data_IF_514575473562
#
_entry.id   IF_514575473562
#
_cell.length_a   1.000
_cell.length_b   1.000
_cell.length_c   1.000
_cell.angle_alpha   90.00
_cell.angle_beta   90.00
_cell.angle_gamma   90.00
#
_symmetry.space_group_name_H-M   'P 1'
#
loop_
_entity.id
_entity.type
_entity.pdbx_description
1 polymer ?
#
# COMPACT_ATOMS: atom_id res chain seq x y z
N UNK A 1 32.20 -4.48 11.57
CA UNK A 1 30.77 -4.44 11.25
C UNK A 1 29.99 -3.58 10.56
N UNK A 2 29.32 -3.40 9.34
CA UNK A 2 29.28 -2.76 8.96
C UNK A 2 28.13 -2.12 9.53
N UNK A 3 27.97 -0.64 9.36
CA UNK A 3 26.13 0.46 10.24
C UNK A 3 25.64 -0.44 9.06
N UNK A 4 24.45 -0.56 9.73
CA UNK A 4 23.20 -0.99 8.56
C UNK A 4 22.69 0.42 7.78
N UNK A 5 22.59 0.35 6.64
CA UNK A 5 22.16 1.62 6.18
C UNK A 5 20.89 1.78 6.06
N UNK A 6 20.38 2.75 7.05
CA UNK A 6 18.98 2.87 7.61
C UNK A 6 18.30 3.90 6.20
N UNK A 7 17.88 3.40 5.13
CA UNK A 7 17.24 4.31 4.71
C UNK A 7 15.66 4.89 5.70
N UNK A 8 16.17 6.25 5.94
CA UNK A 8 15.26 7.04 6.01
C UNK A 8 14.64 6.99 4.62
N UNK A 9 12.99 6.64 4.74
CA UNK A 9 12.26 6.76 3.61
C UNK A 9 12.47 8.51 3.27
N UNK A 10 13.23 8.87 2.23
CA UNK A 10 13.93 9.94 1.41
C UNK A 10 13.09 10.36 0.94
N UNK A 11 11.75 11.01 0.66
CA UNK A 11 11.30 11.05 -0.50
C UNK A 11 9.82 10.81 -0.43
N UNK A 12 9.46 10.63 1.30
CA UNK A 12 8.24 10.76 1.07
C UNK A 12 7.56 11.73 1.83
N UNK A 13 8.52 13.07 2.21
CA UNK A 13 8.18 13.95 2.27
C UNK A 13 7.08 15.04 1.28
N UNK A 14 6.20 15.21 1.90
CA UNK A 14 5.01 15.95 0.77
C UNK A 14 5.33 17.04 0.84
N UNK A 15 5.48 17.99 -0.27
CA UNK A 15 5.75 19.41 -0.45
C UNK A 15 4.84 20.14 0.12
N UNK A 16 4.96 21.11 1.55
CA UNK A 16 4.18 21.90 2.31
C UNK A 16 3.37 22.47 1.40
N UNK A 17 3.51 23.38 0.31
CA UNK A 17 2.83 24.00 -0.68
C UNK A 17 3.35 23.43 -2.31
N UNK A 18 2.22 23.29 -2.96
CA UNK A 18 2.07 22.77 -4.26
C UNK A 18 1.42 21.51 -4.53
N UNK A 19 1.67 21.12 -5.58
CA UNK A 19 0.95 19.48 -6.38
C UNK A 19 2.05 18.51 -5.95
N UNK A 20 1.23 17.31 -5.30
CA UNK A 20 2.01 16.21 -4.45
C UNK A 20 2.40 15.62 -6.12
N UNK A 21 3.57 14.78 -5.63
CA UNK A 21 3.92 14.07 -6.30
C UNK A 21 3.22 12.46 -6.22
N UNK A 22 3.31 11.43 -6.81
CA UNK A 22 2.43 10.38 -6.84
C UNK A 22 3.56 9.31 -6.26
N UNK A 23 5.13 9.85 -7.16
CA UNK A 23 6.20 8.61 -6.76
C UNK A 23 6.30 8.92 -5.38
N UNK A 24 6.33 10.23 -4.84
CA UNK A 24 6.37 10.32 -2.84
C UNK A 24 5.22 8.85 -2.52
N UNK A 25 4.35 8.27 -2.73
CA UNK A 25 3.74 7.21 -2.40
C UNK A 25 4.98 5.53 -2.92
N UNK A 26 4.48 4.52 -2.12
CA UNK A 26 5.50 3.51 -2.08
C UNK A 26 4.49 2.23 -1.75
N UNK A 27 4.43 1.02 -2.40
CA UNK A 27 4.22 -0.07 -2.24
C UNK A 27 4.76 -0.95 -1.95
N UNK A 28 4.94 -2.14 -0.73
CA UNK A 28 5.38 -3.19 -0.42
C UNK A 28 4.33 -3.95 0.01
N UNK A 29 4.82 -5.66 -0.88
CA UNK A 29 4.33 -6.74 -0.70
C UNK A 29 4.82 -7.23 0.22
N UNK A 30 4.15 -8.18 1.48
CA UNK A 30 5.09 -9.17 2.02
C UNK A 30 5.08 -10.67 0.98
N UNK A 31 6.36 -10.93 1.38
CA UNK A 31 6.57 -12.41 0.76
C UNK A 31 6.62 -13.19 1.76
N UNK A 32 5.97 -13.12 3.01
CA UNK A 32 6.20 -14.37 3.85
C UNK A 32 5.34 -15.35 3.58
N UNK A 33 3.94 -15.18 2.93
CA UNK A 33 2.76 -15.30 2.81
C UNK A 33 2.34 -15.50 4.42
N UNK A 34 2.08 -14.53 5.15
CA UNK A 34 1.63 -13.94 5.99
C UNK A 34 0.17 -13.27 6.00
N UNK A 35 -0.98 -13.36 6.26
CA UNK A 35 -2.06 -12.89 5.86
C UNK A 35 -2.81 -12.34 7.17
N UNK A 36 -2.33 -12.97 8.42
CA UNK A 36 -3.15 -12.48 9.53
C UNK A 36 -2.47 -11.66 10.29
N UNK A 37 -0.82 -11.48 10.91
CA UNK A 37 -0.72 -10.66 11.48
C UNK A 37 -0.61 -9.36 10.70
N UNK A 38 -1.65 -8.59 11.46
CA UNK A 38 -1.57 -6.55 11.23
C UNK A 38 -1.22 -5.87 11.71
N UNK A 39 -0.41 -6.58 13.05
CA UNK A 39 -0.20 -5.75 14.14
C UNK A 39 1.55 -5.92 14.47
N UNK A 40 1.92 -6.85 13.75
CA UNK A 40 3.16 -7.01 14.32
C UNK A 40 3.99 -6.92 12.33
N UNK A 41 4.46 -5.85 11.80
CA UNK A 41 4.70 -5.64 10.47
C UNK A 41 6.50 -5.97 10.64
N UNK A 42 7.13 -6.17 11.62
CA UNK A 42 8.35 -6.55 11.90
C UNK A 42 8.70 -7.77 11.52
N UNK A 43 7.91 -9.21 11.17
CA UNK A 43 7.74 -9.91 10.74
C UNK A 43 7.73 -10.44 9.16
N UNK A 44 7.59 -9.04 8.66
CA UNK A 44 7.00 -9.14 7.07
C UNK A 44 8.40 -9.06 6.20
N UNK A 45 8.77 -9.72 5.21
CA UNK A 45 9.89 -9.41 3.73
C UNK A 45 9.30 -8.61 3.04
N UNK A 46 9.26 -7.14 3.20
CA UNK A 46 8.55 -5.86 2.46
C UNK A 46 9.27 -6.11 1.00
N UNK A 47 8.83 -6.83 -0.05
CA UNK A 47 9.36 -6.61 -1.55
C UNK A 47 8.86 -4.93 -1.78
N UNK A 48 9.73 -3.95 -2.41
CA UNK A 48 9.42 -2.72 -3.02
C UNK A 48 8.61 -2.85 -4.32
N UNK A 49 7.32 -2.66 -4.68
CA UNK A 49 6.87 -3.06 -5.77
C UNK A 49 6.62 -1.55 -6.37
N UNK A 50 7.86 -1.49 -7.31
CA UNK A 50 8.22 0.22 -8.25
C UNK A 50 8.85 -0.16 -9.43
N UNK A 51 9.50 -1.49 -9.83
CA UNK A 51 10.31 -1.34 -10.64
C UNK A 51 9.64 -1.81 -11.76
N UNK A 52 9.53 -0.94 -13.35
CA UNK A 52 8.49 -0.84 -13.66
C UNK A 52 7.32 -0.90 -13.95
N UNK A 53 6.70 0.04 -12.78
CA UNK A 53 5.74 0.14 -12.26
C UNK A 53 5.36 1.64 -12.91
N UNK A 54 4.12 1.96 -13.73
CA UNK A 54 3.78 3.27 -14.08
C UNK A 54 2.83 4.10 -13.78
N UNK A 55 1.84 3.05 -12.98
CA UNK A 55 0.39 3.60 -12.24
C UNK A 55 0.25 3.17 -10.78
N UNK A 56 -0.34 3.13 -10.06
CA UNK A 56 -0.68 2.60 -9.09
C UNK A 56 -2.34 3.88 -8.78
N UNK A 57 -3.57 3.26 -8.89
CA UNK A 57 -4.70 3.84 -9.14
C UNK A 57 -5.32 3.21 -7.60
N UNK A 58 -5.59 4.11 -7.02
CA UNK A 58 -6.56 3.83 -5.59
C UNK A 58 -8.09 3.54 -6.28
N UNK A 59 -8.45 2.85 -5.80
CA UNK A 59 -10.22 3.02 -6.05
C UNK A 59 -10.85 2.29 -4.58
N UNK A 60 -11.68 3.34 -4.09
CA UNK A 60 -12.85 3.28 -3.38
C UNK A 60 -14.09 2.90 -3.52
N UNK A 61 -14.87 2.03 -2.64
CA UNK A 61 -15.94 1.35 -2.81
C UNK A 61 -17.12 1.42 -1.18
N UNK A 62 -18.14 2.03 -2.14
CA UNK A 62 -18.80 2.65 -0.54
C UNK A 62 -20.12 1.92 -1.05
N UNK A 63 -21.16 1.57 0.17
CA UNK A 63 -22.09 0.73 0.49
C UNK A 63 -22.97 1.89 1.03
N UNK A 64 -23.61 2.02 0.55
CA UNK A 64 -24.36 3.64 1.12
C UNK A 64 -25.64 2.93 1.82
N UNK A 65 -26.58 3.49 2.16
CA UNK A 65 -28.42 2.88 2.55
C UNK A 65 -28.53 4.06 2.45
N UNK A 66 -29.90 4.22 2.18
CA UNK A 66 -30.40 5.71 2.26
C UNK A 66 -32.03 5.81 2.86
N UNK A 67 -32.34 6.34 3.85
CA UNK A 67 -33.63 6.31 4.58
C UNK A 67 -34.47 7.80 4.80
N UNK A 68 -35.72 7.80 4.30
CA UNK A 68 -36.18 9.26 4.48
C UNK A 68 -36.99 9.15 6.26
N UNK A 69 -36.78 10.07 6.44
CA UNK A 69 -36.84 10.18 8.00
C UNK A 69 -38.50 11.17 8.11
N UNK A 70 -39.55 11.26 9.13
CA UNK A 70 -40.60 12.23 8.91
C UNK A 70 -40.15 13.45 9.69
N UNK A 71 -38.84 13.61 10.58
CA UNK A 71 -37.65 14.84 11.12
C UNK A 71 -37.17 15.59 9.61
N UNK A 72 -37.46 14.99 8.44
CA UNK A 72 -36.29 15.23 7.16
C UNK A 72 -37.44 16.14 6.36
N UNK A 73 -38.67 16.04 6.51
CA UNK A 73 -39.38 16.68 5.55
C UNK A 73 -39.38 15.35 4.34
N UNK A 74 -39.33 14.59 4.04
CA UNK A 74 -39.42 13.23 3.22
C UNK A 74 -38.14 13.62 2.32
N UNK A 75 -37.16 14.00 2.86
CA UNK A 75 -35.69 14.00 1.96
C UNK A 75 -34.85 12.90 2.66
N UNK A 76 -34.37 12.17 1.70
CA UNK A 76 -33.16 11.13 2.51
C UNK A 76 -32.12 11.53 2.87
N UNK A 77 -32.10 10.91 3.98
CA UNK A 77 -30.52 11.09 5.00
C UNK A 77 -29.82 9.62 4.28
N UNK A 78 -28.03 9.96 4.11
CA UNK A 78 -27.54 8.77 3.14
C UNK A 78 -26.11 8.39 4.37
N UNK A 79 -26.55 7.06 4.97
CA UNK A 79 -25.70 6.98 5.33
C UNK A 79 -24.58 5.31 4.93
N UNK A 80 -23.38 5.51 4.90
CA UNK A 80 -22.59 4.88 4.32
C UNK A 80 -22.28 3.42 5.33
N UNK A 81 -22.82 2.50 5.24
CA UNK A 81 -22.43 1.09 5.96
C UNK A 81 -21.52 0.52 5.61
N UNK A 82 -20.71 0.89 4.69
CA UNK A 82 -19.30 -0.05 4.09
C UNK A 82 -18.61 0.85 3.57
N UNK A 83 -17.26 0.45 3.71
CA UNK A 83 -16.36 0.62 2.75
C UNK A 83 -14.67 -0.23 1.78
N UNK A 84 -14.48 0.11 0.58
CA UNK A 84 -13.26 -1.01 0.32
C UNK A 84 -12.24 -0.28 -0.28
N UNK A 85 -11.33 -0.75 -0.43
CA UNK A 85 -10.26 -0.20 -0.75
C UNK A 85 -9.50 -1.62 -1.77
N UNK A 86 -9.59 -0.70 -2.84
CA UNK A 86 -8.25 -1.75 -3.98
C UNK A 86 -7.41 -1.05 -4.76
N UNK A 87 -6.29 -1.19 -4.84
CA UNK A 87 -4.97 -0.22 -5.07
C UNK A 87 -4.87 -1.40 -7.25
N UNK A 88 -5.48 -0.91 -8.46
CA UNK A 88 -4.54 -1.11 -9.62
C UNK A 88 -3.42 -0.75 -9.48
N UNK A 89 -2.64 -1.90 -10.05
CA UNK A 89 -1.46 -1.36 -10.19
C UNK A 89 -1.34 -1.78 -11.69
N UNK A 90 0.07 -1.13 -12.23
CA UNK A 90 -0.04 -1.30 -14.08
C UNK A 90 1.40 -1.03 -14.25
N UNK A 91 1.85 -1.63 -15.19
CA UNK A 91 3.44 -1.75 -15.70
C UNK A 91 3.77 -2.67 -16.87
N UNK A 92 5.90 -2.62 -16.53
CA UNK A 92 6.21 -3.91 -17.41
C UNK A 92 7.01 -4.74 -16.66
N UNK A 93 6.45 -5.82 -17.16
CA UNK A 93 7.18 -6.95 -16.11
C UNK A 93 8.84 -6.71 -16.37
N UNK A 94 8.94 -6.87 -15.04
CA UNK A 94 10.74 -7.35 -14.73
C UNK A 94 10.81 -8.42 -13.97
N UNK A 95 11.61 -9.21 -14.99
CA UNK A 95 12.27 -10.98 -14.37
C UNK A 95 13.21 -10.51 -13.55
N UNK A 96 13.02 -11.28 -11.95
CA UNK A 96 14.09 -10.81 -10.95
C UNK A 96 13.91 -9.76 -10.08
N UNK A 97 12.71 -8.98 -10.22
CA UNK A 97 12.21 -8.69 -8.85
C UNK A 97 10.88 -8.99 -8.26
N UNK A 98 11.85 -9.05 -6.98
CA UNK A 98 11.36 -9.68 -5.82
C UNK A 98 9.83 -9.41 -5.48
N UNK A 99 9.28 -8.43 -5.72
CA UNK A 99 7.54 -8.02 -5.74
C UNK A 99 6.92 -8.54 -6.56
N UNK A 100 7.49 -8.42 -8.14
CA UNK A 100 6.50 -8.97 -9.32
C UNK A 100 6.47 -10.33 -9.91
N UNK A 101 8.01 -11.17 -9.07
CA UNK A 101 7.89 -12.79 -9.43
C UNK A 101 6.95 -13.39 -7.93
N UNK A 102 7.15 -12.54 -7.03
CA UNK A 102 5.75 -13.03 -5.95
C UNK A 102 4.47 -12.90 -6.29
N UNK A 103 4.34 -12.04 -6.75
CA UNK A 103 3.06 -11.67 -7.32
C UNK A 103 2.30 -12.79 -8.34
N UNK A 104 3.60 -13.01 -9.80
CA UNK A 104 3.62 -13.70 -10.56
C UNK A 104 3.31 -15.17 -10.29
N UNK A 105 3.82 -15.74 -9.09
CA UNK A 105 3.61 -17.23 -8.37
C UNK A 105 2.28 -17.35 -7.72
N UNK A 106 1.60 -16.48 -7.53
CA UNK A 106 0.27 -16.39 -6.76
C UNK A 106 -0.91 -16.32 -8.01
N UNK A 107 -0.50 -16.34 -9.26
CA UNK A 107 -1.79 -16.32 -10.73
C UNK A 107 -2.48 -17.36 -10.86
N UNK A 108 -2.10 -18.17 -10.11
CA UNK A 108 -2.94 -19.61 -10.33
C UNK A 108 -4.01 -19.77 -8.56
N UNK A 109 -3.38 -19.14 -7.58
CA UNK A 109 -3.50 -19.50 -6.32
C UNK A 109 -4.97 -19.14 -6.11
N UNK A 110 -5.60 -19.83 -5.22
CA UNK A 110 -7.63 -19.31 -4.87
C UNK A 110 -7.13 -19.40 -3.18
N UNK A 111 -8.42 -18.91 -2.86
CA UNK A 111 -8.53 -19.01 -1.38
C UNK A 111 -7.67 -17.96 -0.64
N UNK A 112 -6.76 -18.55 0.90
CA UNK A 112 -6.00 -18.10 1.42
C UNK A 112 -4.65 -18.19 0.62
N UNK A 113 -4.48 -18.97 -0.08
CA UNK A 113 -3.33 -19.00 -1.20
C UNK A 113 -2.91 -17.40 -1.65
N UNK A 114 -3.77 -17.13 -2.41
CA UNK A 114 -3.83 -15.95 -2.78
C UNK A 114 -4.10 -14.71 -2.02
N UNK A 115 -3.57 -14.99 -0.75
CA UNK A 115 -3.80 -13.31 0.54
C UNK A 115 -2.60 -13.43 0.80
N UNK A 116 -2.11 -12.38 0.90
CA UNK A 116 -0.65 -11.96 1.73
C UNK A 116 -0.83 -10.28 2.54
N UNK A 117 -0.02 -9.39 2.40
CA UNK A 117 -0.02 -8.15 3.65
C UNK A 117 0.22 -7.25 2.26
N UNK A 118 -0.12 -6.04 2.45
CA UNK A 118 0.29 -4.93 2.06
C UNK A 118 0.61 -3.93 2.72
N UNK A 119 1.71 -3.27 2.84
CA UNK A 119 2.33 -2.03 3.14
C UNK A 119 2.41 -0.19 2.47
N UNK A 120 1.55 -0.05 2.27
CA UNK A 120 0.99 1.30 1.58
C UNK A 120 1.22 2.39 2.11
N UNK A 121 2.42 3.35 1.74
CA UNK A 121 2.57 4.49 2.07
C UNK A 121 2.04 5.56 1.67
N UNK A 122 1.21 6.15 1.75
CA UNK A 122 0.25 6.99 0.98
C UNK A 122 0.53 8.38 1.79
N UNK A 123 1.41 9.47 1.40
CA UNK A 123 1.32 10.39 1.82
C UNK A 123 1.55 10.63 2.73
N UNK A 124 2.83 10.09 3.28
CA UNK A 124 3.39 10.07 4.41
C UNK A 124 3.14 9.05 5.39
N UNK A 125 2.02 8.62 5.49
CA UNK A 125 1.30 7.70 6.24
C UNK A 125 1.32 6.18 6.24
N UNK A 126 1.99 5.41 7.09
CA UNK A 126 2.21 3.80 6.48
C UNK A 126 0.76 3.18 6.82
N UNK A 127 0.07 2.64 6.07
CA UNK A 127 -0.92 1.58 6.34
C UNK A 127 -0.69 0.42 5.95
N UNK A 128 -1.29 -0.53 6.83
CA UNK A 128 -1.04 -1.86 6.46
C UNK A 128 -2.28 -2.59 6.47
N UNK A 129 -2.23 -3.28 5.64
CA UNK A 129 -3.53 -4.22 5.39
C UNK A 129 -3.83 -5.30 4.86
N UNK A 130 -4.42 -6.99 5.52
CA UNK A 130 -4.23 -7.82 4.74
C UNK A 130 -4.91 -7.64 2.97
N UNK A 131 -4.65 -8.33 2.47
CA UNK A 131 -5.16 -8.08 0.95
C UNK A 131 -4.84 -9.26 -0.06
N UNK A 132 -6.12 -9.48 -0.71
CA UNK A 132 -6.16 -10.59 -2.04
C UNK A 132 -5.85 -9.96 -3.36
N UNK A 133 -4.39 -10.61 -4.14
CA UNK A 133 -3.96 -10.29 -5.05
C UNK A 133 -5.02 -11.01 -6.34
N UNK A 134 -5.50 -10.03 -6.68
CA UNK A 134 -6.48 -10.34 -8.01
C UNK A 134 -5.97 -10.08 -9.69
N UNK A 135 -6.06 -10.29 -10.31
CA UNK A 135 -6.71 -9.90 -11.74
C UNK A 135 -5.21 -10.13 -12.15
N UNK A 136 -4.24 -11.09 -11.57
CA UNK A 136 -3.02 -10.79 -11.73
C UNK A 136 -2.69 -11.37 -13.27
N UNK A 137 -1.92 -10.17 -13.86
CA UNK A 137 -1.30 -10.05 -15.44
C UNK A 137 -0.09 -10.32 -15.24
N UNK A 138 0.87 -11.06 -15.26
CA UNK A 138 2.34 -10.82 -15.66
C UNK A 138 2.91 -11.16 -16.91
N UNK A 139 2.19 -11.50 -18.07
CA UNK A 139 2.61 -11.19 -19.42
C UNK A 139 1.65 -10.72 -20.40
N UNK A 140 1.91 -10.32 -21.79
CA UNK A 140 1.23 -9.90 -22.54
C UNK A 140 1.78 -8.41 -23.36
N UNK A 141 1.10 -8.46 -24.55
CA UNK A 141 1.75 -7.46 -25.32
C UNK A 141 1.77 -8.12 -26.76
N UNK A 142 2.36 -7.47 -27.58
CA UNK A 142 2.91 -7.37 -29.09
C UNK A 142 4.08 -8.73 -29.19
N UNK A 143 4.25 -8.78 -29.82
CA UNK A 143 5.68 -9.53 -29.82
C UNK A 143 6.86 -9.43 -29.78
N UNK A 144 6.79 -7.75 -30.15
CA UNK A 144 7.76 -7.05 -30.20
C UNK A 144 7.96 -5.68 -29.20
N UNK A 145 7.19 -6.05 -28.32
CA UNK A 145 6.92 -5.33 -27.41
C UNK A 145 7.55 -5.60 -25.82
N UNK A 146 7.72 -4.68 -25.05
CA UNK A 146 7.73 -5.36 -23.32
C UNK A 146 6.88 -5.91 -22.84
N UNK A 147 6.73 -6.80 -21.98
CA UNK A 147 5.76 -7.87 -21.48
C UNK A 147 4.64 -6.86 -20.20
N UNK A 148 3.28 -6.41 -20.86
CA UNK A 148 2.82 -6.22 -19.40
C UNK A 148 2.85 -6.77 -18.29
N UNK A 149 2.70 -5.75 -17.29
CA UNK A 149 1.99 -6.61 -15.89
C UNK A 149 1.28 -5.76 -14.93
N UNK A 150 0.28 -6.09 -14.51
CA UNK A 150 -0.83 -5.57 -13.93
C UNK A 150 -1.31 -6.71 -12.82
N UNK A 151 -1.90 -6.32 -11.83
CA UNK A 151 -2.59 -6.84 -10.64
C UNK A 151 -3.54 -5.81 -9.56
N UNK A 152 -4.56 -6.32 -8.86
CA UNK A 152 -5.03 -5.31 -8.66
C UNK A 152 -5.33 -6.45 -7.33
N UNK A 153 -4.61 -5.57 -6.27
CA UNK A 153 -4.74 -5.44 -4.75
C UNK A 153 -5.94 -4.92 -3.95
N UNK A 154 -7.34 -5.86 -3.51
CA UNK A 154 -8.05 -5.74 -3.06
C UNK A 154 -7.84 -5.68 -1.44
N UNK A 155 -8.13 -4.69 -0.66
CA UNK A 155 -7.90 -4.80 1.13
C UNK A 155 -9.21 -5.79 1.31
N UNK A 156 -8.52 -7.06 2.38
CA UNK A 156 -9.17 -7.23 3.04
C UNK A 156 -9.69 -6.85 4.26
N UNK A 157 -10.60 -5.99 4.76
CA UNK A 157 -10.88 -5.62 5.72
C UNK A 157 -10.39 -4.25 6.21
N UNK A 158 -10.74 -3.40 7.51
CA UNK A 158 -10.06 -1.99 7.89
C UNK A 158 -8.90 -2.06 8.00
N UNK A 159 -8.15 -0.82 6.92
CA UNK A 159 -6.73 -1.12 7.13
C UNK A 159 -6.21 -0.36 8.89
N UNK A 160 -5.06 -0.68 9.19
CA UNK A 160 -4.74 0.13 9.96
C UNK A 160 -3.49 0.17 9.80
N UNK A 161 -3.05 1.67 10.37
CA UNK A 161 -1.59 2.78 10.21
C UNK A 161 -1.29 2.44 11.14
N UNK A 162 0.04 2.28 11.48
CA UNK A 162 1.52 2.38 12.07
C UNK A 162 1.25 4.06 13.30
N UNK A 163 1.33 3.04 14.46
CA UNK A 163 1.63 4.80 15.68
C UNK A 163 2.73 5.27 15.74
N UNK A 164 4.02 4.58 15.47
CA UNK A 164 5.04 4.80 15.44
C UNK A 164 5.66 4.86 13.97
N UNK A 165 7.00 5.91 13.99
CA UNK A 165 8.10 5.62 13.33
C UNK A 165 8.05 4.75 12.44
N UNK A 166 8.13 4.50 11.44
CA UNK A 166 8.12 3.41 10.23
C UNK A 166 10.03 3.96 9.95
N UNK A 167 10.58 2.71 10.53
CA UNK A 167 11.85 2.47 9.35
C UNK A 167 12.17 1.28 8.45
N UNK A 168 12.37 1.16 7.31
CA UNK A 168 12.29 0.52 6.23
C UNK A 168 14.28 0.11 6.07
N UNK A 169 14.49 -1.34 6.45
CA UNK A 169 16.48 -1.21 6.14
C UNK A 169 15.90 -2.56 4.73
N UNK A 170 16.29 -2.05 3.48
CA UNK A 170 16.67 -3.12 2.78
C UNK A 170 17.88 -4.21 3.03
N UNK A 171 17.54 -5.18 3.27
CA UNK A 171 18.36 -6.58 3.45
C UNK A 171 18.93 -6.86 2.66
N UNK A 172 18.94 -6.58 1.45
CA UNK A 172 20.02 -7.22 0.17
C UNK A 172 19.52 -6.32 -0.94
N UNK A 173 20.52 -6.64 -1.98
CA UNK A 173 20.18 -5.88 -3.34
C UNK A 173 18.81 -6.09 -4.06
N UNK A 174 18.21 -7.00 -3.53
CA UNK A 174 16.62 -7.53 -4.12
C UNK A 174 15.49 -6.84 -3.73
N UNK A 175 15.72 -5.50 -3.25
CA UNK A 175 14.62 -4.57 -2.80
C UNK A 175 13.93 -5.19 -1.83
N UNK A 176 14.04 -6.34 -0.69
CA UNK A 176 13.34 -6.33 0.04
C UNK A 176 13.36 -5.57 1.27
N UNK A 177 12.68 -5.37 2.13
CA UNK A 177 12.99 -4.27 3.41
C UNK A 177 12.70 -5.17 4.50
N UNK A 178 13.20 -5.37 5.74
CA UNK A 178 12.29 -5.69 6.98
C UNK A 178 12.05 -4.23 7.33
N UNK A 179 10.97 -4.12 8.45
CA UNK A 179 10.49 -2.93 9.05
C UNK A 179 10.67 -2.94 10.29
N UNK A 180 11.01 -2.01 10.83
CA UNK A 180 11.04 -1.77 12.18
C UNK A 180 10.10 -0.44 12.77
N UNK A 181 9.54 -0.31 14.24
CA UNK A 181 8.53 0.24 14.59
C UNK A 181 9.06 1.06 15.62
N UNK A 182 9.45 2.18 15.82
CA UNK A 182 9.75 3.04 16.42
C UNK A 182 8.42 3.57 17.60
N UNK A 183 8.10 3.13 18.28
CA UNK A 183 6.96 3.32 19.52
C UNK A 183 7.04 4.80 20.26
N UNK A 184 8.51 4.56 20.49
CA UNK A 184 8.87 6.10 21.57
C UNK A 184 8.50 7.71 20.40
N UNK A 185 8.70 7.09 19.24
CA UNK A 185 8.27 8.65 18.65
C UNK A 185 6.81 8.48 17.51
N UNK A 186 6.01 9.32 18.61
CA UNK A 186 4.84 8.77 17.81
C UNK A 186 4.52 9.50 16.32
N UNK A 187 4.03 9.52 15.39
CA UNK A 187 3.80 9.71 13.82
C UNK A 187 3.23 11.38 14.33
N UNK A 188 2.81 12.01 14.83
CA UNK A 188 1.97 13.13 15.10
C UNK A 188 3.05 14.12 15.41
N UNK A 189 4.61 13.63 15.07
CA UNK A 189 5.64 15.24 14.63
C UNK A 189 5.70 15.91 12.91
N UNK A 190 4.96 14.78 12.30
CA UNK A 190 4.51 15.32 11.07
C UNK A 190 3.40 16.05 11.11
N UNK A 191 2.29 16.19 12.00
CA UNK A 191 1.12 16.56 12.04
C UNK A 191 1.29 18.15 12.66
N UNK A 192 1.94 18.14 13.80
CA UNK A 192 2.38 19.27 14.13
C UNK A 192 2.93 20.66 13.70
N UNK A 193 3.93 20.57 12.12
CA UNK A 193 4.14 21.40 11.74
C UNK A 193 3.30 21.87 10.71
N UNK A 194 1.96 21.42 10.89
CA UNK A 194 0.89 22.57 10.13
C UNK A 194 -0.16 23.32 11.12
N UNK A 195 0.26 23.46 12.22
CA UNK A 195 -0.64 24.78 13.25
C UNK A 195 0.52 25.73 13.38
N UNK A 196 1.55 26.08 12.75
CA UNK A 196 1.77 27.47 12.56
C UNK A 196 2.10 28.23 11.10
N UNK A 197 0.31 28.07 10.73
CA UNK A 197 -0.02 29.13 9.55
C UNK A 197 0.05 30.37 10.57
N UNK A 198 1.01 31.95 10.10
CA UNK A 198 0.47 32.45 10.65
C UNK A 198 -0.87 33.88 10.23
N UNK A 199 -1.64 34.17 11.27
CA UNK A 199 -2.85 34.81 10.53
C UNK A 199 -2.55 35.91 9.92
#
# INVERSE_FOLDING_TARGET
MATPNLIQIKGTELPTDGAALNVANRLYIDTTDNDEDLTDITTGKWAWLARGISEITPSWQEKTQKTAYYDGDGHDDTEVTGKSLQLAVKGVRYLGDAAQDYIDSKQYAIGSAAKTRVLWINNGMPVVSKCTLTAITPTGGAADAQQNFSVTIAFDGAPKTTSGQLTLTETDTTRIFTAAVDDTHPASSLAEKHTDLPK
#
